data_IF_093656020435
#
_entry.id   IF_093656020435
#
_cell.length_a   1.000
_cell.length_b   1.000
_cell.length_c   1.000
_cell.angle_alpha   90.00
_cell.angle_beta   90.00
_cell.angle_gamma   90.00
#
_symmetry.space_group_name_H-M   'P 1'
#
loop_
_entity.id
_entity.type
_entity.pdbx_description
1 polymer ?
#
# COMPACT_ATOMS: atom_id res chain seq x y z
N UNK A 1 12.18 31.72 7.60
CA UNK A 1 12.90 30.49 6.67
C UNK A 1 14.02 30.67 6.58
N UNK A 2 14.66 29.59 8.09
CA UNK A 2 16.02 29.62 7.96
C UNK A 2 16.80 28.72 7.03
N UNK A 3 17.15 29.19 5.98
CA UNK A 3 17.66 28.46 5.42
C UNK A 3 19.06 27.15 5.81
N UNK A 4 19.18 26.14 6.75
CA UNK A 4 19.46 24.86 7.29
C UNK A 4 21.34 25.19 6.59
N UNK A 5 22.10 25.62 7.34
CA UNK A 5 23.86 25.90 6.78
C UNK A 5 23.82 24.94 6.53
N UNK A 6 23.86 23.74 6.73
CA UNK A 6 24.05 22.42 5.91
C UNK A 6 23.47 22.76 4.36
N UNK A 7 22.18 22.50 3.66
CA UNK A 7 21.31 22.65 2.96
C UNK A 7 22.56 23.79 1.83
N UNK A 8 22.67 25.25 2.28
CA UNK A 8 23.18 25.75 2.08
C UNK A 8 24.23 25.66 1.18
N UNK A 9 25.78 25.08 2.44
CA UNK A 9 27.03 24.61 2.09
C UNK A 9 26.59 23.34 0.87
N UNK A 10 25.71 22.69 1.20
CA UNK A 10 25.90 21.37 0.04
C UNK A 10 25.20 21.97 -1.52
N UNK A 11 24.20 22.86 -1.01
CA UNK A 11 23.41 23.87 -2.30
C UNK A 11 25.28 24.40 -3.41
N UNK A 12 25.78 25.33 -2.69
CA UNK A 12 26.68 25.80 -2.76
C UNK A 12 27.70 25.08 -3.85
N UNK A 13 28.15 23.95 -2.64
CA UNK A 13 29.40 22.92 -3.90
C UNK A 13 28.84 22.22 -4.66
N UNK A 14 27.18 21.71 -4.64
CA UNK A 14 26.79 21.20 -5.32
C UNK A 14 26.59 21.84 -6.97
N UNK A 15 26.42 23.23 -6.58
CA UNK A 15 26.15 24.47 -7.80
C UNK A 15 27.81 24.76 -8.60
N UNK A 16 28.87 24.37 -7.77
CA UNK A 16 30.36 24.41 -8.21
C UNK A 16 30.98 23.32 -9.25
N UNK A 17 30.23 22.02 -8.37
CA UNK A 17 30.13 20.65 -9.20
C UNK A 17 30.10 20.56 -10.41
N UNK A 18 28.55 21.43 -10.45
CA UNK A 18 28.04 21.51 -12.18
C UNK A 18 28.54 22.57 -12.71
N UNK A 19 29.12 23.70 -12.50
CA UNK A 19 29.76 24.16 -13.05
C UNK A 19 31.13 23.67 -13.78
N UNK A 20 31.85 23.31 -12.91
CA UNK A 20 32.83 22.48 -13.53
C UNK A 20 32.99 21.38 -14.25
N UNK A 21 31.58 20.65 -14.09
CA UNK A 21 31.12 20.07 -14.96
C UNK A 21 30.65 20.40 -16.53
N UNK A 22 30.22 21.48 -16.43
CA UNK A 22 29.35 21.92 -17.89
C UNK A 22 30.65 22.27 -18.62
N UNK A 23 31.71 22.81 -17.88
CA UNK A 23 33.16 23.77 -18.80
C UNK A 23 33.89 22.79 -18.87
N UNK A 24 34.02 21.42 -18.60
CA UNK A 24 34.28 20.28 -18.83
C UNK A 24 33.93 20.11 -19.84
N UNK A 25 32.90 19.75 -20.28
CA UNK A 25 31.77 19.42 -21.44
C UNK A 25 31.87 20.07 -22.73
N UNK A 26 32.18 21.65 -22.54
CA UNK A 26 32.77 22.28 -23.50
C UNK A 26 33.56 22.15 -24.22
N UNK A 27 34.83 21.78 -23.74
CA UNK A 27 35.99 21.77 -24.35
C UNK A 27 35.94 20.47 -25.58
N UNK A 28 35.81 21.01 -26.57
CA UNK A 28 36.04 20.10 -28.00
C UNK A 28 37.65 19.47 -28.11
N UNK A 29 37.08 17.77 -28.97
CA UNK A 29 38.38 17.28 -29.22
C UNK A 29 39.45 16.49 -28.20
N UNK A 30 38.67 16.42 -27.20
CA UNK A 30 39.21 15.37 -26.15
C UNK A 30 39.11 13.64 -26.28
N UNK A 31 39.75 12.85 -26.08
CA UNK A 31 39.45 11.30 -26.06
C UNK A 31 38.31 10.99 -25.35
N UNK A 32 37.40 10.15 -24.98
CA UNK A 32 36.53 9.91 -24.05
C UNK A 32 37.54 9.11 -22.17
N UNK A 33 39.24 8.87 -22.52
CA UNK A 33 39.73 8.16 -21.94
C UNK A 33 40.65 9.71 -20.57
N UNK A 34 40.48 10.24 -21.73
CA UNK A 34 40.61 11.82 -20.70
C UNK A 34 39.87 12.72 -20.17
N UNK A 35 38.57 12.50 -20.96
CA UNK A 35 37.47 13.35 -20.11
C UNK A 35 36.95 12.53 -18.76
N UNK A 36 37.16 11.13 -18.86
CA UNK A 36 37.23 10.15 -17.71
C UNK A 36 38.53 10.64 -16.56
N UNK A 37 39.23 10.95 -17.37
CA UNK A 37 40.83 10.85 -16.10
C UNK A 37 40.34 12.04 -15.19
N UNK A 38 39.64 13.24 -16.22
CA UNK A 38 39.74 14.61 -15.69
C UNK A 38 38.45 14.28 -14.79
N UNK A 39 37.42 13.93 -14.92
CA UNK A 39 36.11 13.41 -13.85
C UNK A 39 36.61 13.18 -12.67
N UNK A 40 37.62 12.11 -12.46
CA UNK A 40 37.91 11.60 -11.78
C UNK A 40 38.90 11.98 -10.64
N UNK A 41 39.65 13.28 -11.69
CA UNK A 41 40.83 13.90 -10.41
C UNK A 41 39.57 14.99 -9.99
N UNK A 42 39.11 15.62 -10.68
CA UNK A 42 38.12 16.15 -10.22
C UNK A 42 36.93 15.61 -8.85
N UNK A 43 36.73 14.96 -9.23
CA UNK A 43 35.98 13.72 -8.18
C UNK A 43 37.08 13.40 -6.69
N UNK A 44 37.86 13.38 -7.10
CA UNK A 44 39.16 12.89 -5.53
C UNK A 44 39.46 14.56 -5.22
N UNK A 45 39.31 15.40 -5.78
CA UNK A 45 39.29 16.40 -5.02
C UNK A 45 38.34 17.30 -4.65
N UNK A 46 37.05 16.35 -4.42
CA UNK A 46 36.15 16.88 -3.59
C UNK A 46 35.88 16.36 -2.46
N UNK A 47 36.11 17.04 -1.18
CA UNK A 47 36.14 16.30 0.20
C UNK A 47 34.99 15.68 0.62
N UNK A 48 34.11 15.17 -0.13
CA UNK A 48 32.85 14.39 0.19
C UNK A 48 32.62 13.07 -0.77
N UNK A 49 32.09 12.06 -0.21
CA UNK A 49 31.86 10.90 -0.90
C UNK A 49 30.41 11.18 -1.41
N UNK A 50 30.14 11.49 -2.88
CA UNK A 50 28.91 11.37 -3.63
C UNK A 50 28.82 9.37 -3.24
N UNK A 51 27.29 9.72 -3.43
CA UNK A 51 26.09 8.62 -3.83
C UNK A 51 25.04 8.89 -4.73
N UNK A 52 25.05 8.11 -5.58
CA UNK A 52 24.52 7.97 -6.79
C UNK A 52 23.41 7.08 -6.71
N UNK A 53 22.31 7.47 -6.25
CA UNK A 53 21.02 6.58 -6.15
C UNK A 53 20.03 6.35 -8.03
N UNK A 54 19.83 4.99 -8.03
CA UNK A 54 18.87 4.93 -9.10
C UNK A 54 18.01 3.86 -8.89
N UNK A 55 16.84 4.46 -8.83
CA UNK A 55 15.56 3.04 -8.01
C UNK A 55 14.62 3.71 -9.40
N UNK A 56 14.01 2.96 -9.42
CA UNK A 56 12.47 2.19 -10.21
C UNK A 56 13.13 1.77 -11.23
N UNK A 57 14.26 1.06 -11.34
CA UNK A 57 14.81 0.91 -12.67
C UNK A 57 13.91 -0.49 -13.75
N UNK A 58 12.86 -1.24 -12.61
CA UNK A 58 12.75 -2.46 -13.29
C UNK A 58 10.94 -1.89 -13.92
N UNK A 59 10.91 -0.26 -13.17
CA UNK A 59 9.34 0.19 -14.65
C UNK A 59 9.87 1.29 -15.97
N UNK A 60 10.99 0.66 -16.66
CA UNK A 60 11.55 0.90 -17.43
C UNK A 60 11.44 0.15 -18.74
N UNK A 61 11.12 0.76 -19.80
CA UNK A 61 11.01 -0.60 -21.08
C UNK A 61 12.60 -1.18 -20.96
N UNK A 62 12.65 -2.33 -21.81
CA UNK A 62 13.73 -3.02 -21.90
C UNK A 62 14.99 -2.63 -22.04
N UNK A 63 14.80 -1.95 -23.57
CA UNK A 63 15.83 -1.06 -24.22
C UNK A 63 16.36 -0.05 -22.98
N UNK A 64 15.92 0.71 -22.63
CA UNK A 64 16.05 1.85 -21.29
C UNK A 64 16.98 1.16 -20.02
N UNK A 65 16.45 -0.14 -19.74
CA UNK A 65 17.14 -0.95 -18.74
C UNK A 65 18.46 -1.21 -18.97
N UNK A 66 18.60 -1.23 -20.27
CA UNK A 66 19.75 -1.87 -21.03
C UNK A 66 20.96 -0.85 -21.14
N UNK A 67 20.00 0.37 -21.53
CA UNK A 67 21.06 1.49 -21.84
C UNK A 67 21.95 2.15 -20.46
N UNK A 68 20.60 1.98 -19.52
CA UNK A 68 21.11 2.26 -17.79
C UNK A 68 22.23 1.57 -17.52
N UNK A 69 22.11 0.15 -17.88
CA UNK A 69 23.19 -0.55 -17.53
C UNK A 69 24.75 -0.45 -17.68
N UNK A 70 24.13 -0.29 -19.11
CA UNK A 70 25.44 0.00 -20.07
C UNK A 70 26.19 1.42 -19.23
N UNK A 71 25.30 2.25 -19.32
CA UNK A 71 25.95 3.48 -18.58
C UNK A 71 26.49 3.62 -17.09
N UNK A 72 26.27 2.60 -16.60
CA UNK A 72 26.50 2.50 -15.20
C UNK A 72 27.43 1.70 -14.83
N UNK A 73 27.78 0.77 -16.13
CA UNK A 73 28.92 -0.13 -16.27
C UNK A 73 30.41 0.72 -16.71
N UNK A 74 29.49 2.18 -17.35
CA UNK A 74 31.03 2.84 -18.24
C UNK A 74 31.04 3.80 -16.91
N UNK A 75 30.58 3.95 -15.60
CA UNK A 75 30.56 4.82 -15.12
C UNK A 75 31.33 5.00 -13.39
N UNK A 76 30.61 3.41 -13.29
CA UNK A 76 30.71 2.85 -11.78
C UNK A 76 31.96 2.77 -11.49
N UNK A 77 33.38 3.08 -12.12
CA UNK A 77 34.60 3.21 -11.96
C UNK A 77 35.02 4.32 -11.50
N UNK A 78 34.20 5.31 -11.57
CA UNK A 78 34.43 6.85 -10.84
C UNK A 78 34.84 6.62 -9.54
N UNK A 79 35.94 7.56 -8.91
CA UNK A 79 36.26 7.96 -7.80
C UNK A 79 35.38 8.34 -7.42
N UNK A 80 36.19 8.38 -5.93
CA UNK A 80 34.96 8.71 -4.81
C UNK A 80 33.21 8.76 -4.96
N UNK A 81 33.16 7.52 -5.30
CA UNK A 81 31.41 7.79 -5.74
C UNK A 81 31.61 6.27 -5.79
N UNK A 82 29.91 6.28 -5.21
CA UNK A 82 29.48 5.17 -4.71
C UNK A 82 27.76 4.65 -5.83
N UNK A 83 27.31 4.23 -6.11
CA UNK A 83 26.17 3.78 -6.54
C UNK A 83 25.57 2.76 -6.23
N UNK A 84 24.07 3.25 -5.91
CA UNK A 84 23.39 2.43 -5.31
C UNK A 84 22.38 1.98 -6.24
N UNK A 85 21.95 0.77 -6.86
CA UNK A 85 20.65 0.30 -7.94
C UNK A 85 19.42 0.04 -6.99
N UNK A 86 18.14 0.19 -6.76
CA UNK A 86 17.36 -1.19 -7.13
C UNK A 86 16.39 -1.06 -7.90
N UNK A 87 15.97 -2.11 -7.85
CA UNK A 87 15.35 -3.04 -9.41
C UNK A 87 14.67 -4.37 -8.41
N UNK A 88 13.69 -4.81 -9.35
CA UNK A 88 13.33 -6.44 -9.35
C UNK A 88 14.56 -7.19 -10.25
N UNK A 89 15.05 -7.63 -9.74
CA UNK A 89 16.09 -8.91 -9.90
C UNK A 89 15.10 -9.77 -11.29
N UNK A 90 14.02 -9.64 -11.21
CA UNK A 90 13.83 -10.82 -12.22
C UNK A 90 13.10 -10.07 -13.26
N UNK A 91 12.66 -9.10 -13.11
CA UNK A 91 12.80 -8.09 -14.22
C UNK A 91 13.57 -7.76 -15.55
N UNK A 92 14.36 -6.98 -14.68
CA UNK A 92 15.65 -6.21 -14.69
C UNK A 92 16.72 -7.26 -15.71
N UNK A 93 16.88 -8.78 -15.03
CA UNK A 93 17.79 -9.62 -15.36
C UNK A 93 16.89 -10.21 -17.33
N UNK A 94 16.11 -10.49 -17.11
CA UNK A 94 15.14 -10.90 -18.41
C UNK A 94 15.52 -9.17 -19.37
N UNK A 95 14.62 -8.18 -19.06
CA UNK A 95 15.80 -7.29 -19.83
C UNK A 95 17.13 -7.33 -20.43
N UNK A 96 17.96 -7.73 -19.75
CA UNK A 96 19.31 -7.81 -20.12
C UNK A 96 19.45 -9.22 -21.08
N UNK A 97 18.81 -9.86 -20.54
CA UNK A 97 18.94 -11.52 -21.18
C UNK A 97 19.15 -10.91 -22.84
N UNK A 98 18.52 -10.11 -23.52
CA UNK A 98 18.46 -9.42 -24.84
C UNK A 98 19.75 -9.53 -25.67
N UNK A 99 20.61 -8.63 -24.56
CA UNK A 99 21.97 -7.79 -24.64
C UNK A 99 22.62 -9.10 -25.00
N UNK A 100 22.40 -10.31 -23.75
CA UNK A 100 23.74 -11.10 -22.87
C UNK A 100 23.47 -12.58 -23.32
N UNK A 101 22.53 -12.98 -24.67
CA UNK A 101 22.51 -14.05 -25.05
C UNK A 101 21.71 -14.75 -23.30
N UNK A 102 20.63 -14.90 -23.15
CA UNK A 102 20.32 -15.55 -22.08
C UNK A 102 21.02 -14.97 -20.53
N UNK A 103 21.50 -14.39 -20.87
CA UNK A 103 22.54 -14.27 -19.42
C UNK A 103 22.45 -13.10 -18.45
N UNK A 104 21.38 -12.72 -18.63
CA UNK A 104 20.87 -10.95 -17.93
C UNK A 104 21.65 -10.92 -16.20
N UNK A 105 21.27 -12.29 -15.68
CA UNK A 105 21.42 -12.47 -14.24
C UNK A 105 23.31 -12.22 -14.01
N UNK A 106 24.14 -12.63 -14.94
CA UNK A 106 25.70 -12.58 -14.79
C UNK A 106 26.03 -11.51 -15.76
N UNK A 107 25.51 -10.49 -15.87
CA UNK A 107 25.68 -9.48 -16.44
C UNK A 107 26.12 -8.48 -14.94
N UNK A 108 24.33 -8.41 -14.67
CA UNK A 108 24.57 -8.08 -13.74
C UNK A 108 25.64 -8.02 -12.57
N UNK A 109 25.71 -9.11 -12.20
CA UNK A 109 26.75 -10.02 -10.74
C UNK A 109 28.32 -9.12 -11.48
N UNK A 110 28.28 -8.56 -12.93
CA UNK A 110 29.27 -8.24 -13.54
C UNK A 110 29.88 -6.29 -13.14
N UNK A 111 28.11 -5.50 -12.68
CA UNK A 111 28.30 -4.35 -12.27
C UNK A 111 27.78 -4.52 -10.94
N UNK A 112 27.46 -5.00 -10.20
CA UNK A 112 27.03 -4.96 -9.46
C UNK A 112 27.60 -5.98 -7.68
N UNK A 113 28.52 -5.07 -7.65
CA UNK A 113 29.71 -5.75 -6.48
C UNK A 113 28.90 -6.69 -5.66
N UNK A 114 28.10 -5.65 -4.84
CA UNK A 114 27.56 -6.30 -3.39
C UNK A 114 25.58 -6.17 -3.63
N UNK A 115 25.36 -7.37 -3.85
CA UNK A 115 24.10 -7.38 -4.21
C UNK A 115 23.04 -7.34 -2.72
N UNK A 116 22.34 -6.48 -2.50
CA UNK A 116 21.73 -6.74 -0.73
C UNK A 116 20.06 -6.98 -1.36
N UNK A 117 19.84 -8.32 -0.82
CA UNK A 117 18.62 -8.77 -0.84
C UNK A 117 17.45 -8.20 0.30
N UNK A 118 16.33 -7.47 -0.06
CA UNK A 118 15.68 -7.35 1.15
C UNK A 118 15.13 -8.26 1.68
N UNK A 119 15.15 -8.71 3.29
CA UNK A 119 14.24 -9.79 3.10
C UNK A 119 12.62 -9.39 3.32
N UNK A 120 12.02 -10.91 3.21
CA UNK A 120 10.53 -10.77 3.13
C UNK A 120 9.92 -10.53 4.99
N UNK A 121 9.06 -9.05 4.81
CA UNK A 121 8.55 -9.14 6.17
C UNK A 121 7.31 -10.03 6.71
N UNK A 122 8.03 -10.29 8.20
CA UNK A 122 7.21 -11.74 8.66
C UNK A 122 5.78 -10.86 9.26
N UNK A 123 4.81 -11.60 8.94
CA UNK A 123 3.36 -11.59 9.18
C UNK A 123 3.01 -11.20 10.50
N UNK A 124 4.08 -11.35 11.45
CA UNK A 124 3.61 -10.97 13.11
C UNK A 124 3.95 -9.24 12.71
N UNK A 125 5.09 -9.23 12.45
CA UNK A 125 5.92 -7.91 12.26
C UNK A 125 4.68 -6.75 11.48
N UNK A 126 4.02 -7.06 10.43
CA UNK A 126 3.19 -6.79 9.47
C UNK A 126 1.91 -6.13 10.96
N UNK A 127 1.63 -7.18 11.70
CA UNK A 127 0.30 -7.38 12.56
C UNK A 127 0.78 -5.52 13.94
N UNK A 128 1.80 -5.77 13.99
CA UNK A 128 2.95 -4.83 15.05
C UNK A 128 3.16 -3.37 14.49
N UNK A 129 3.41 -3.60 13.01
CA UNK A 129 3.22 -1.83 12.39
C UNK A 129 1.76 -1.47 12.41
N UNK A 130 1.09 -2.58 11.71
CA UNK A 130 -0.58 -2.00 11.18
C UNK A 130 -1.17 -1.59 12.71
N UNK A 131 -0.86 -2.38 13.83
CA UNK A 131 -1.81 -1.83 15.18
C UNK A 131 -1.44 -0.40 16.10
N UNK A 132 0.68 -0.36 15.01
CA UNK A 132 0.88 0.99 15.71
C UNK A 132 0.57 1.85 15.11
N UNK A 133 0.09 1.69 13.35
CA UNK A 133 -0.12 3.09 12.73
C UNK A 133 -1.61 3.34 12.84
N UNK A 134 -2.10 2.31 12.73
CA UNK A 134 -3.50 2.32 13.07
C UNK A 134 -4.30 3.74 14.38
N UNK A 135 -3.33 3.20 15.13
CA UNK A 135 -3.34 3.75 16.52
C UNK A 135 -3.12 5.39 16.01
N UNK A 136 -2.17 6.02 15.54
CA UNK A 136 -2.06 7.20 15.09
C UNK A 136 -2.80 7.86 14.11
N UNK A 137 -3.55 7.00 13.76
CA UNK A 137 -4.56 7.88 12.93
C UNK A 137 -5.31 8.71 13.14
N UNK A 138 -5.71 9.40 13.31
CA UNK A 138 -6.72 10.56 13.80
C UNK A 138 -7.96 10.44 12.88
N UNK A 139 -9.28 10.47 13.99
CA UNK A 139 -10.56 10.45 13.38
C UNK A 139 -11.41 11.34 13.49
N UNK A 140 -11.83 12.20 12.78
CA UNK A 140 -12.25 13.41 12.81
C UNK A 140 -13.50 13.32 14.08
N UNK A 141 -14.35 11.70 13.37
CA UNK A 141 -15.58 11.79 14.88
C UNK A 141 -15.11 10.61 15.77
N UNK A 142 -14.44 11.32 16.84
CA UNK A 142 -13.97 10.92 17.88
C UNK A 142 -14.61 10.17 18.91
N UNK A 143 -15.65 10.40 18.83
CA UNK A 143 -17.04 9.51 19.82
C UNK A 143 -17.07 7.90 19.56
N UNK A 144 -16.20 7.29 18.54
CA UNK A 144 -16.18 6.12 18.64
C UNK A 144 -15.75 5.38 19.31
N UNK A 145 -15.71 4.02 19.90
CA UNK A 145 -14.70 3.15 20.98
C UNK A 145 -13.45 3.23 19.95
N UNK A 146 -12.58 3.70 20.23
CA UNK A 146 -10.81 3.14 19.27
C UNK A 146 -10.65 2.15 19.91
N UNK A 147 -11.07 1.50 21.06
CA UNK A 147 -10.41 0.79 21.72
C UNK A 147 -11.15 -0.99 21.17
N UNK A 148 -12.51 -0.45 21.71
CA UNK A 148 -13.61 -1.74 20.15
C UNK A 148 -13.08 -2.04 19.11
N UNK A 149 -12.59 -0.80 18.18
CA UNK A 149 -12.39 -0.96 17.26
C UNK A 149 -11.19 -1.56 16.87
N UNK A 150 -10.25 -1.36 17.96
CA UNK A 150 -8.68 -1.92 17.91
C UNK A 150 -8.77 -3.59 18.41
N UNK A 151 -9.58 -4.10 19.33
CA UNK A 151 -9.92 -5.18 19.77
C UNK A 151 -10.58 -5.92 18.40
N UNK A 152 -11.51 -5.44 18.11
CA UNK A 152 -12.43 -6.28 17.21
C UNK A 152 -11.14 -6.25 15.45
N UNK A 153 -10.26 -5.50 15.23
CA UNK A 153 -9.59 -5.85 14.18
C UNK A 153 -8.42 -7.21 14.26
N UNK A 154 -7.89 -6.40 15.73
CA UNK A 154 -7.16 -8.18 16.51
C UNK A 154 -8.34 -9.12 16.35
N UNK A 155 -8.67 -9.85 17.32
CA UNK A 155 -9.88 -10.67 16.93
C UNK A 155 -10.09 -11.66 15.95
N UNK A 156 -10.32 -10.61 14.81
CA UNK A 156 -10.57 -10.87 13.36
C UNK A 156 -9.38 -11.42 12.27
N UNK A 157 -8.00 -11.13 13.31
CA UNK A 157 -7.01 -11.03 12.52
C UNK A 157 -6.65 -10.49 11.34
N UNK A 158 -7.70 -9.08 11.03
CA UNK A 158 -8.00 -8.08 10.20
C UNK A 158 -6.20 -7.78 9.31
N UNK A 159 -5.07 -7.75 10.14
CA UNK A 159 -3.86 -7.54 9.32
C UNK A 159 -3.57 -8.86 8.60
N UNK A 160 -4.19 -10.04 8.59
CA UNK A 160 -4.12 -10.98 7.45
C UNK A 160 -4.39 -11.05 5.90
N UNK A 161 -4.80 -9.86 5.65
CA UNK A 161 -5.45 -9.19 4.86
C UNK A 161 -4.00 -8.79 3.93
N UNK A 162 -3.08 -8.24 4.71
CA UNK A 162 -1.41 -7.48 4.34
C UNK A 162 -0.59 -8.97 3.56
N UNK A 163 -0.36 -8.72 2.77
CA UNK A 163 0.74 -9.52 2.16
C UNK A 163 2.49 -8.76 2.47
N UNK A 164 2.22 -7.34 3.00
CA UNK A 164 3.20 -6.52 2.55
C UNK A 164 3.52 -5.12 3.19
N UNK A 165 4.03 -4.61 3.56
CA UNK A 165 4.13 -2.73 3.89
C UNK A 165 2.93 -2.67 2.80
N UNK A 166 3.67 -2.48 1.45
CA UNK A 166 2.86 -1.48 0.56
C UNK A 166 1.45 -1.86 0.86
N UNK A 167 0.65 -3.39 0.85
CA UNK A 167 -0.58 -3.27 0.72
C UNK A 167 -1.30 -2.86 1.94
N UNK A 168 -0.85 -2.90 3.16
CA UNK A 168 -0.88 -2.37 4.66
C UNK A 168 -1.05 -0.33 4.34
N UNK A 169 -0.19 0.19 3.63
CA UNK A 169 -0.27 1.46 3.90
C UNK A 169 -1.06 2.18 3.10
N UNK A 170 -1.09 1.02 1.68
CA UNK A 170 -2.61 1.67 0.37
C UNK A 170 -3.64 1.31 1.24
N UNK A 171 -4.10 0.28 2.40
CA UNK A 171 -5.33 0.60 3.43
C UNK A 171 -5.52 1.67 4.50
N UNK A 172 -4.40 1.74 4.60
CA UNK A 172 -4.16 3.05 6.21
C UNK A 172 -4.57 4.29 5.58
N UNK A 173 -3.77 4.32 3.74
CA UNK A 173 -3.85 5.50 3.31
C UNK A 173 -5.48 5.98 2.86
N UNK A 174 -6.26 4.68 2.35
CA UNK A 174 -7.61 4.76 1.84
C UNK A 174 -8.22 5.29 3.23
N UNK A 175 -8.55 4.69 4.43
CA UNK A 175 -9.35 4.50 5.24
C UNK A 175 -8.80 5.61 5.94
N UNK A 176 -7.93 6.36 6.29
CA UNK A 176 -7.37 7.86 6.58
C UNK A 176 -8.34 9.17 6.00
N UNK A 177 -8.32 8.76 4.89
CA UNK A 177 -9.10 9.56 3.94
C UNK A 177 -10.53 9.20 3.97
N UNK A 178 -10.92 8.27 3.85
CA UNK A 178 -12.37 8.03 3.91
C UNK A 178 -13.05 8.21 5.08
N UNK A 179 -12.36 7.39 6.37
CA UNK A 179 -13.20 7.90 7.52
C UNK A 179 -13.40 9.31 8.00
N UNK A 180 -12.77 9.84 7.60
CA UNK A 180 -12.63 12.10 7.95
C UNK A 180 -13.23 12.44 6.68
N UNK A 181 -13.36 11.68 5.27
CA UNK A 181 -14.15 12.45 4.74
C UNK A 181 -15.93 12.53 4.97
N UNK A 182 -16.30 11.26 5.19
CA UNK A 182 -17.69 11.39 5.95
C UNK A 182 -17.86 11.53 6.68
N UNK A 183 -19.43 12.54 6.56
CA UNK A 183 -19.55 13.58 7.76
C UNK A 183 -20.81 12.33 8.44
N UNK A 184 -20.79 11.05 8.66
CA UNK A 184 -21.94 10.96 9.15
C UNK A 184 -21.35 9.56 10.27
N UNK A 185 -21.76 9.38 11.29
CA UNK A 185 -21.09 8.72 12.42
C UNK A 185 -21.31 7.43 11.54
N UNK A 186 -20.29 6.24 11.62
CA UNK A 186 -20.33 4.80 10.93
C UNK A 186 -19.39 3.87 12.08
N UNK A 187 -20.33 2.80 12.07
CA UNK A 187 -19.18 2.15 13.28
C UNK A 187 -17.95 1.46 12.09
N UNK A 188 -16.97 2.02 13.07
CA UNK A 188 -15.54 2.37 12.58
C UNK A 188 -15.09 0.54 11.97
N UNK A 189 -15.42 -0.35 12.83
CA UNK A 189 -14.62 -1.45 12.07
C UNK A 189 -15.24 -2.14 10.86
N UNK A 190 -16.93 -1.85 10.81
CA UNK A 190 -17.44 -2.29 9.74
C UNK A 190 -17.18 -1.43 8.56
N UNK A 191 -16.70 -0.15 8.66
CA UNK A 191 -16.40 0.91 8.05
C UNK A 191 -14.71 0.67 7.20
N UNK A 192 -14.23 -0.15 8.19
CA UNK A 192 -12.52 -0.78 7.90
C UNK A 192 -12.85 -1.68 7.00
N UNK A 193 -13.65 -2.58 7.08
CA UNK A 193 -13.96 -4.17 6.75
C UNK A 193 -14.51 -3.60 5.02
N UNK A 194 -14.78 -2.97 4.81
CA UNK A 194 -15.75 -2.03 3.83
C UNK A 194 -14.65 -1.33 2.99
N UNK A 195 -14.04 -0.73 3.29
CA UNK A 195 -12.47 -0.14 2.74
C UNK A 195 -11.61 -1.03 2.78
N UNK A 196 -11.35 -2.45 3.46
CA UNK A 196 -10.72 -3.08 2.76
C UNK A 196 -11.01 -4.11 1.48
N UNK A 197 -12.34 -4.35 1.85
CA UNK A 197 -13.23 -5.31 0.55
C UNK A 197 -13.07 -4.33 -0.84
N UNK A 198 -13.24 -3.22 -0.45
CA UNK A 198 -13.16 -2.26 -1.64
C UNK A 198 -11.97 -1.95 -2.46
N UNK A 199 -10.60 -2.00 -1.88
CA UNK A 199 -9.14 -2.48 -2.26
C UNK A 199 -8.95 -3.40 -2.21
N UNK A 200 -9.31 -4.17 -2.24
CA UNK A 200 -8.26 -5.82 -2.11
C UNK A 200 -9.33 -6.88 -3.06
N UNK A 201 -10.62 -6.49 -2.74
CA UNK A 201 -11.26 -7.27 -3.19
C UNK A 201 -13.13 -6.31 -4.27
N UNK A 202 -12.56 -5.90 -5.26
CA UNK A 202 -13.20 -5.02 -5.24
C UNK A 202 -14.79 -6.06 -6.01
N UNK A 203 -14.23 -6.94 -6.51
CA UNK A 203 -16.10 -7.44 -7.12
C UNK A 203 -17.03 -8.07 -6.00
N UNK A 204 -16.58 -8.51 -4.48
CA UNK A 204 -16.90 -8.81 -3.24
C UNK A 204 -17.71 -7.47 -3.00
N UNK A 205 -17.01 -6.34 -2.87
CA UNK A 205 -17.11 -5.15 -2.47
C UNK A 205 -18.59 -4.93 -3.62
N UNK A 206 -19.03 -4.58 -4.29
CA UNK A 206 -19.67 -4.19 -5.92
C UNK A 206 -20.97 -5.36 -5.61
N UNK A 207 -20.42 -7.16 -5.16
CA UNK A 207 -21.61 -7.86 -5.05
C UNK A 207 -22.35 -7.44 -3.30
N UNK A 208 -21.50 -6.94 -2.89
CA UNK A 208 -22.44 -6.57 -1.33
C UNK A 208 -23.14 -5.42 -1.60
N UNK A 209 -23.01 -4.69 -1.81
CA UNK A 209 -23.54 -3.43 -2.48
C UNK A 209 -24.93 -3.70 -3.49
N UNK A 210 -24.64 -4.59 -4.37
CA UNK A 210 -25.95 -4.56 -5.25
C UNK A 210 -26.79 -5.74 -4.76
N UNK A 211 -26.55 -6.30 -3.96
CA UNK A 211 -27.31 -8.00 -3.36
C UNK A 211 -27.59 -6.79 -1.56
N UNK A 212 -27.87 -5.89 -1.50
CA UNK A 212 -27.66 -5.13 0.07
C UNK A 212 -28.81 -6.07 1.12
N UNK A 213 -29.82 -6.06 -0.10
CA UNK A 213 -31.01 -7.19 0.63
C UNK A 213 -30.62 -8.47 1.54
N UNK A 214 -30.02 -9.22 1.13
CA UNK A 214 -29.60 -10.51 1.84
C UNK A 214 -28.95 -9.84 3.40
N UNK A 215 -28.15 -8.59 3.21
CA UNK A 215 -27.15 -8.58 4.23
C UNK A 215 -27.93 -7.81 5.22
N UNK A 216 -28.65 -6.41 5.01
CA UNK A 216 -29.30 -6.10 6.23
C UNK A 216 -30.36 -6.60 7.15
N UNK A 217 -30.60 -5.68 8.35
CA UNK A 217 -31.44 -6.81 9.27
C UNK A 217 -32.86 -5.98 8.57
N UNK A 218 -33.72 -6.74 8.38
CA UNK A 218 -35.34 -6.02 8.41
C UNK A 218 -36.20 -5.81 9.38
N UNK A 219 -35.80 -4.70 9.81
CA UNK A 219 -36.66 -4.01 11.25
C UNK A 219 -38.39 -4.16 10.80
N UNK A 220 -39.27 -4.90 11.47
CA UNK A 220 -40.28 -4.01 11.05
C UNK A 220 -40.90 -4.76 12.26
N UNK A 221 -41.31 -3.20 13.11
CA UNK A 221 -41.76 -3.41 14.71
C UNK A 221 -43.07 -4.18 14.63
N UNK A 222 -43.76 -3.91 13.85
CA UNK A 222 -45.34 -4.50 13.81
C UNK A 222 -45.61 -5.93 12.89
N UNK A 223 -44.50 -6.63 12.02
CA UNK A 223 -44.95 -7.98 11.51
C UNK A 223 -44.61 -9.07 12.34
N UNK A 224 -45.35 -10.16 12.88
CA UNK A 224 -45.26 -11.01 13.42
C UNK A 224 -44.99 -11.87 12.63
N UNK A 225 -44.80 -12.08 11.52
CA UNK A 225 -44.69 -12.30 9.90
C UNK A 225 -43.75 -11.73 9.16
N UNK A 226 -42.29 -11.60 9.86
CA UNK A 226 -41.63 -11.54 9.07
C UNK A 226 -41.18 -12.36 7.62
N UNK A 227 -41.11 -11.68 6.18
CA UNK A 227 -40.99 -12.29 4.98
C UNK A 227 -39.47 -12.39 4.86
N UNK A 228 -38.74 -12.97 5.75
CA UNK A 228 -37.25 -13.16 5.87
C UNK A 228 -37.30 -13.65 4.41
N UNK A 229 -36.49 -12.70 4.28
CA UNK A 229 -35.07 -13.30 2.69
C UNK A 229 -34.71 -14.28 3.30
N UNK A 230 -34.60 -15.23 2.91
CA UNK A 230 -34.24 -16.55 3.86
C UNK A 230 -32.65 -16.46 2.42
N UNK A 231 -31.58 -16.27 3.14
CA UNK A 231 -29.98 -16.64 2.95
C UNK A 231 -30.11 -17.42 2.37
N UNK A 232 -29.71 -17.89 1.08
CA UNK A 232 -29.77 -18.65 -0.25
C UNK A 232 -28.65 -19.53 0.69
N UNK A 233 -29.06 -20.77 0.83
CA UNK A 233 -28.09 -22.25 1.33
C UNK A 233 -26.68 -22.22 0.71
N UNK A 234 -26.56 -21.58 -0.65
CA UNK A 234 -24.94 -21.45 -1.01
C UNK A 234 -24.80 -20.01 -1.23
N UNK A 235 -25.18 -19.37 -0.07
CA UNK A 235 -24.13 -17.86 0.01
C UNK A 235 -23.06 -17.55 0.12
N UNK A 236 -22.63 -19.10 1.06
CA UNK A 236 -20.90 -18.74 1.43
C UNK A 236 -20.25 -19.69 -0.04
N UNK A 237 -20.48 -20.24 -0.62
CA UNK A 237 -20.11 -20.57 -1.95
C UNK A 237 -19.90 -19.61 -2.94
N UNK A 238 -21.29 -18.72 -2.86
CA UNK A 238 -21.02 -17.57 -3.70
C UNK A 238 -20.15 -16.10 -3.39
N UNK A 239 -20.05 -16.25 -2.23
CA UNK A 239 -18.82 -15.29 -1.79
C UNK A 239 -17.77 -16.13 -1.99
N UNK A 240 -17.62 -17.31 -2.03
CA UNK A 240 -16.20 -17.70 -1.72
C UNK A 240 -16.13 -17.84 -3.60
N UNK A 241 -16.61 -18.31 -4.47
CA UNK A 241 -16.21 -18.23 -5.42
C UNK A 241 -16.14 -16.64 -6.14
N UNK A 242 -16.40 -15.66 -5.52
CA UNK A 242 -16.22 -13.91 -6.21
C UNK A 242 -14.69 -13.54 -5.32
N UNK A 243 -14.95 -14.16 -4.55
CA UNK A 243 -12.96 -13.67 -3.79
C UNK A 243 -11.84 -14.02 -4.30
N UNK A 244 -10.92 -12.93 -4.40
CA UNK A 244 -10.16 -13.69 -5.36
C UNK A 244 -8.63 -14.06 -4.49
N UNK A 245 -8.43 -13.76 -3.37
CA UNK A 245 -7.62 -13.84 -2.23
C UNK A 245 -8.42 -15.02 -0.99
N UNK A 246 -7.39 -14.74 -0.10
CA UNK A 246 -8.03 -16.15 0.78
C UNK A 246 -9.40 -16.20 1.11
N UNK A 247 -10.15 -17.27 0.74
CA UNK A 247 -11.87 -17.65 0.46
C UNK A 247 -12.01 -17.43 1.91
N UNK A 248 -11.98 -18.48 2.59
CA UNK A 248 -11.92 -18.64 4.50
C UNK A 248 -11.86 -16.88 5.02
N UNK A 249 -10.83 -16.34 4.87
CA UNK A 249 -10.57 -15.06 5.57
C UNK A 249 -11.39 -14.27 5.14
N UNK A 250 -11.70 -13.98 4.18
CA UNK A 250 -12.56 -12.73 3.53
C UNK A 250 -14.38 -13.56 3.98
N UNK A 251 -14.67 -14.76 4.01
CA UNK A 251 -15.69 -14.73 4.27
C UNK A 251 -15.89 -14.65 5.75
N UNK A 252 -15.02 -15.16 6.88
CA UNK A 252 -15.13 -14.78 8.18
C UNK A 252 -15.16 -13.34 8.50
N UNK A 253 -14.48 -12.34 7.79
CA UNK A 253 -14.17 -11.01 7.49
C UNK A 253 -15.65 -10.50 7.41
N UNK A 254 -16.20 -11.10 6.25
CA UNK A 254 -17.94 -10.62 6.08
C UNK A 254 -18.46 -11.13 7.06
N UNK A 255 -18.34 -12.45 7.74
CA UNK A 255 -19.08 -12.35 8.80
C UNK A 255 -18.94 -12.15 9.97
N UNK A 256 -18.19 -11.24 10.43
CA UNK A 256 -17.63 -10.66 11.11
C UNK A 256 -18.70 -9.06 11.25
N UNK A 257 -19.22 -8.41 10.25
CA UNK A 257 -20.06 -7.39 10.09
C UNK A 257 -21.19 -7.59 9.75
N UNK A 258 -21.61 -8.73 9.31
CA UNK A 258 -22.82 -9.50 8.52
C UNK A 258 -23.17 -10.65 9.31
N UNK A 259 -23.35 -10.53 10.51
CA UNK A 259 -23.91 -12.10 11.55
C UNK A 259 -24.89 -12.72 10.90
N UNK A 260 -25.57 -12.54 9.78
CA UNK A 260 -26.75 -13.42 9.37
C UNK A 260 -25.78 -14.07 8.46
N UNK A 261 -24.73 -13.98 7.77
CA UNK A 261 -24.23 -14.43 7.07
C UNK A 261 -23.58 -15.76 7.59
N UNK A 262 -23.19 -15.52 8.71
CA UNK A 262 -22.36 -16.75 9.46
C UNK A 262 -22.95 -18.02 10.00
N UNK A 263 -24.37 -17.68 10.01
CA UNK A 263 -25.57 -18.43 11.10
C UNK A 263 -25.47 -18.09 12.18
N UNK A 264 -24.53 -17.46 12.63
CA UNK A 264 -24.24 -17.19 14.45
C UNK A 264 -26.35 -16.56 14.77
N UNK A 265 -26.48 -17.35 15.29
CA UNK A 265 -27.96 -16.35 16.33
C UNK A 265 -27.58 -15.65 16.91
N UNK A 266 -27.73 -14.29 16.40
CA UNK A 266 -27.26 -12.86 17.11
C UNK A 266 -28.76 -13.36 17.73
N UNK A 267 -28.85 -13.30 19.57
CA UNK A 267 -30.19 -13.30 20.72
C UNK A 267 -30.19 -12.10 20.09
N UNK A 268 -31.65 -12.05 19.31
CA UNK A 268 -32.40 -11.11 18.38
C UNK A 268 -32.95 -10.03 19.90
N UNK A 269 -33.41 -11.10 20.69
CA UNK A 269 -33.72 -10.44 22.11
C UNK A 269 -32.63 -9.14 23.00
N UNK A 270 -31.40 -9.47 22.32
CA UNK A 270 -30.34 -8.74 23.41
C UNK A 270 -30.01 -7.48 22.46
N UNK A 271 -30.39 -7.19 20.90
CA UNK A 271 -30.14 -6.26 19.79
C UNK A 271 -31.75 -5.29 20.40
N UNK A 272 -32.37 -5.81 20.42
CA UNK A 272 -33.64 -5.51 21.02
C UNK A 272 -33.69 -4.73 22.09
N UNK A 273 -32.93 -5.48 23.00
CA UNK A 273 -32.60 -4.63 24.78
C UNK A 273 -31.34 -3.59 24.68
N UNK A 274 -30.51 -3.67 23.76
CA UNK A 274 -29.69 -2.84 23.54
C UNK A 274 -29.65 -2.09 22.16
N UNK A 275 -30.71 -1.22 21.86
CA UNK A 275 -31.22 -0.51 20.71
C UNK A 275 -30.71 1.01 20.79
N UNK A 276 -29.32 1.23 20.94
CA UNK A 276 -28.36 2.25 21.08
C UNK A 276 -27.71 3.15 19.89
N UNK A 277 -28.10 4.33 20.28
CA UNK A 277 -27.26 4.93 18.85
C UNK A 277 -26.52 4.50 18.39
N UNK A 278 -25.39 3.55 18.73
CA UNK A 278 -24.00 2.91 17.59
C UNK A 278 -24.52 1.83 17.10
N UNK A 279 -25.87 0.74 17.19
CA UNK A 279 -26.42 -0.26 17.29
C UNK A 279 -26.63 0.29 15.84
N UNK A 280 -27.60 1.68 15.75
CA UNK A 280 -27.70 2.27 14.15
C UNK A 280 -27.09 2.59 13.46
N UNK A 281 -25.56 2.94 13.51
CA UNK A 281 -24.54 3.18 12.88
C UNK A 281 -24.04 2.17 12.07
N UNK A 282 -24.30 0.97 12.54
CA UNK A 282 -23.79 -0.49 11.82
C UNK A 282 -24.30 -0.80 10.33
N UNK A 283 -23.05 -1.45 9.74
CA UNK A 283 -23.70 -1.75 8.18
C UNK A 283 -25.05 -2.21 7.90
N UNK A 284 -25.57 -3.24 9.46
CA UNK A 284 -26.81 -3.90 9.15
C UNK A 284 -27.87 -3.29 9.15
N UNK A 285 -27.64 -2.03 9.69
CA UNK A 285 -28.78 -1.53 9.42
C UNK A 285 -29.11 -0.54 8.07
N UNK A 286 -30.65 -0.45 7.83
CA UNK A 286 -30.77 -0.29 6.46
C UNK A 286 -30.61 1.83 6.18
N UNK A 287 -31.05 2.12 7.30
CA UNK A 287 -30.74 3.72 7.12
C UNK A 287 -28.86 4.35 6.85
N UNK A 288 -28.15 3.33 7.87
CA UNK A 288 -26.61 3.61 7.50
C UNK A 288 -26.12 2.70 5.95
N UNK A 289 -26.73 1.49 6.25
CA UNK A 289 -26.02 0.87 4.80
C UNK A 289 -24.92 1.46 3.64
N UNK A 290 -26.18 2.78 2.34
CA UNK A 290 -25.70 3.09 2.19
C UNK A 290 -24.32 4.44 1.83
N UNK A 291 -24.17 4.65 3.28
CA UNK A 291 -23.34 5.28 3.58
C UNK A 291 -21.62 5.00 4.13
N UNK A 292 -21.89 3.67 3.87
CA UNK A 292 -20.27 2.61 3.95
C UNK A 292 -19.80 2.54 2.44
N UNK A 293 -20.91 3.07 1.57
CA UNK A 293 -20.34 2.97 0.08
C UNK A 293 -20.08 3.85 -0.44
N UNK A 294 -20.48 5.77 0.06
CA UNK A 294 -20.41 6.63 -0.43
C UNK A 294 -19.34 7.73 0.35
N UNK A 295 -19.00 8.09 -0.72
CA UNK A 295 -17.70 9.53 -0.46
C UNK A 295 -18.48 10.28 0.08
N UNK A 296 -19.06 11.24 1.11
CA UNK A 296 -19.54 12.22 0.99
C UNK A 296 -18.38 13.63 1.68
N UNK A 297 -17.78 14.10 0.37
CA UNK A 297 -16.50 15.06 0.87
C UNK A 297 -17.37 16.03 1.67
N UNK A 298 -16.95 16.76 2.77
CA UNK A 298 -17.81 18.29 2.96
C UNK A 298 -17.65 19.17 2.00
N UNK A 299 -18.42 19.97 1.57
CA UNK A 299 -18.26 20.94 0.93
C UNK A 299 -17.78 22.30 1.51
#
# INVERSE_FOLDING_TARGET
>A
MIADPVASVAMSRASSIINNFNKLLSAEKKGLDEIKNEINTALLNIDIKIIVVIDDLDRLADTDIQEIFQLVRSIADFKNTIYILSYDEEIVSKALDKIQKDKGGKYIEKIVQVPIKLPKVSQENLKDIFIKKLKTIHIKHEALDKDEFIKKIKENNFADAFKSIRDMERFLNAFKIEVNAINQELYLYDFAVITLLKIFEPRLYDYIYDNRMLFIEQYNPYDHISSEIKIPENIEQEIKKITKSNKDFAFNLIGSIFPKINNQPQDYSQLIQNNTDNQKKRITYPSSFKYYFLLNFPK
#
